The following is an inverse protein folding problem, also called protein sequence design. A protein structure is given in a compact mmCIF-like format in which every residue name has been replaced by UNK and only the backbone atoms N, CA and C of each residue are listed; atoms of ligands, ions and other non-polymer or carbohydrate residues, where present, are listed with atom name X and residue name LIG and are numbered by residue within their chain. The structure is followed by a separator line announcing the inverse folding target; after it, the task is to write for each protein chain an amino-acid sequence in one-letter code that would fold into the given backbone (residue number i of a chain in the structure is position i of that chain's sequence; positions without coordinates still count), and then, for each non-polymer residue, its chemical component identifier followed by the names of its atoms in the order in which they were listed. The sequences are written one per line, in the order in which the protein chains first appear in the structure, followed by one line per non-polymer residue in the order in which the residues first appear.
data_IF_087316025198
#
_entry.id   IF_087316025198
#
_cell.length_a   1.000
_cell.length_b   1.000
_cell.length_c   1.000
_cell.angle_alpha   90.00
_cell.angle_beta   90.00
_cell.angle_gamma   90.00
#
_symmetry.space_group_name_H-M   'P 1'
#
loop_
_entity.id
_entity.type
_entity.pdbx_description
1 polymer ?
#
# COMPACT_ATOMS: atom_id res chain seq x y z
N UNK A 1 11.89 -13.92 19.20
CA UNK A 1 10.71 -13.21 18.91
C UNK A 1 10.81 -11.89 19.58
N UNK A 2 10.49 -11.52 20.75
CA UNK A 2 10.18 -9.86 20.96
C UNK A 2 11.46 -8.90 20.75
N UNK A 3 12.77 -9.59 20.94
CA UNK A 3 13.79 -8.88 20.82
C UNK A 3 13.84 -8.26 18.99
N UNK A 4 13.43 -9.07 18.30
CA UNK A 4 13.08 -8.98 16.85
C UNK A 4 11.87 -8.12 16.22
N UNK A 5 10.97 -8.02 17.13
CA UNK A 5 9.87 -7.15 16.76
C UNK A 5 10.55 -5.89 17.39
N UNK A 6 10.73 -5.81 18.82
CA UNK A 6 11.44 -4.35 19.44
C UNK A 6 12.32 -3.77 18.68
N UNK A 7 13.38 -4.53 18.05
CA UNK A 7 14.26 -4.07 16.79
C UNK A 7 13.70 -3.63 15.66
N UNK A 8 12.63 -4.18 15.19
CA UNK A 8 12.16 -3.38 14.17
C UNK A 8 11.18 -1.89 14.30
N UNK A 9 10.82 -2.12 15.53
CA UNK A 9 9.62 -1.10 15.68
C UNK A 9 10.79 0.09 16.04
N UNK A 10 11.78 -0.21 16.88
CA UNK A 10 12.74 0.93 17.21
C UNK A 10 13.64 1.37 15.81
N UNK A 11 13.42 0.57 14.99
CA UNK A 11 13.96 1.13 13.81
C UNK A 11 13.40 2.52 13.21
N UNK A 12 12.25 1.60 12.79
CA UNK A 12 10.82 2.27 12.09
C UNK A 12 10.69 3.53 12.97
N UNK A 13 11.00 3.65 14.65
CA UNK A 13 10.32 5.11 15.18
C UNK A 13 11.89 5.82 14.94
N UNK A 14 13.04 5.53 14.75
CA UNK A 14 14.26 6.31 14.62
C UNK A 14 14.37 6.55 13.52
N UNK A 15 13.26 6.13 12.42
CA UNK A 15 13.50 6.52 10.65
C UNK A 15 12.18 7.37 10.43
N UNK A 16 11.42 7.81 11.40
CA UNK A 16 10.31 8.17 11.31
C UNK A 16 10.92 9.88 10.59
N UNK A 17 12.22 10.14 10.57
CA UNK A 17 12.47 11.19 9.91
C UNK A 17 12.80 10.87 8.61
N UNK A 18 11.65 11.29 7.45
CA UNK A 18 12.18 11.02 6.12
C UNK A 18 13.11 10.13 5.51
N UNK A 19 12.80 9.42 5.16
CA UNK A 19 14.19 8.43 4.36
C UNK A 19 14.50 9.44 3.25
N UNK A 20 16.01 9.80 3.46
CA UNK A 20 16.54 10.86 2.17
C UNK A 20 16.70 10.13 0.92
N UNK A 21 16.03 11.09 0.27
CA UNK A 21 15.37 10.40 -0.89
C UNK A 21 16.45 9.55 -1.72
N UNK A 22 16.17 8.38 -1.95
CA UNK A 22 16.88 7.49 -2.69
C UNK A 22 17.41 5.95 -2.20
N UNK A 23 17.15 5.80 -0.40
CA UNK A 23 17.59 4.54 0.03
C UNK A 23 16.26 3.98 0.15
N UNK A 24 16.73 3.22 -0.54
CA UNK A 24 15.02 1.67 -0.37
C UNK A 24 15.53 0.85 0.14
N UNK A 25 17.48 0.43 -0.11
CA UNK A 25 17.86 -0.95 -0.20
C UNK A 25 17.25 -1.82 1.17
N UNK A 26 17.42 -0.91 2.24
CA UNK A 26 16.56 -1.44 3.27
C UNK A 26 15.83 -2.03 3.94
N UNK A 27 15.08 -1.63 3.22
CA UNK A 27 13.44 -1.94 3.03
C UNK A 27 13.11 -3.17 2.26
N UNK A 28 13.89 -3.02 1.00
CA UNK A 28 14.12 -4.37 -0.01
C UNK A 28 14.68 -5.42 0.93
N UNK A 29 15.66 -5.55 1.67
CA UNK A 29 16.21 -6.89 2.33
C UNK A 29 15.32 -7.08 2.96
N UNK A 30 15.06 -6.13 3.84
CA UNK A 30 13.94 -6.50 4.84
C UNK A 30 12.40 -7.61 4.42
N UNK A 31 12.09 -6.94 3.30
CA UNK A 31 11.12 -7.79 2.09
C UNK A 31 11.41 -9.10 1.80
N UNK A 32 12.73 -9.18 1.40
CA UNK A 32 13.27 -10.27 0.96
C UNK A 32 13.70 -11.31 2.23
N UNK A 33 14.49 -10.75 2.73
CA UNK A 33 15.17 -12.04 4.34
C UNK A 33 14.22 -11.81 5.15
N UNK A 34 13.24 -11.25 5.91
CA UNK A 34 12.67 -11.43 6.85
C UNK A 34 11.22 -11.37 6.59
N UNK A 35 10.78 -10.76 5.80
CA UNK A 35 9.20 -11.25 5.25
C UNK A 35 8.64 -11.62 3.95
N UNK A 36 9.36 -12.12 3.18
CA UNK A 36 9.28 -12.97 2.04
C UNK A 36 8.37 -14.06 1.64
N UNK A 37 8.40 -15.01 2.30
CA UNK A 37 7.35 -15.99 2.65
C UNK A 37 5.90 -15.42 3.65
N UNK A 38 6.12 -14.18 3.81
CA UNK A 38 5.07 -13.55 5.21
C UNK A 38 3.40 -13.39 4.03
N UNK A 39 2.15 -13.94 4.23
CA UNK A 39 1.35 -13.72 3.04
C UNK A 39 0.20 -13.30 4.39
N UNK A 40 -0.95 -12.84 3.51
CA UNK A 40 -1.95 -12.41 4.44
C UNK A 40 -2.57 -13.17 4.96
N UNK A 41 -3.03 -13.41 6.71
CA UNK A 41 -3.50 -13.64 7.68
C UNK A 41 -2.04 -14.37 8.45
N UNK A 42 -1.31 -14.16 8.21
CA UNK A 42 -0.05 -13.74 8.97
C UNK A 42 -0.09 -13.17 10.08
N UNK A 43 0.74 -13.13 11.55
CA UNK A 43 0.52 -12.10 12.11
C UNK A 43 1.64 -10.81 12.08
N UNK A 44 2.79 -11.49 11.07
CA UNK A 44 3.84 -10.29 10.33
C UNK A 44 3.33 -9.58 9.73
N UNK A 45 2.08 -9.67 8.62
CA UNK A 45 1.83 -9.27 7.07
C UNK A 45 1.27 -7.99 7.71
N UNK A 46 0.74 -7.29 8.49
CA UNK A 46 0.34 -5.83 8.39
C UNK A 46 1.54 -4.98 8.73
N UNK A 47 3.67 -5.40 9.01
CA UNK A 47 4.56 -5.05 9.11
C UNK A 47 5.04 -4.85 7.20
N UNK A 48 5.22 -6.09 6.63
CA UNK A 48 4.79 -6.12 5.11
C UNK A 48 3.98 -5.34 4.38
N UNK A 49 3.18 -5.53 4.90
CA UNK A 49 2.23 -4.39 4.13
C UNK A 49 2.34 -2.90 4.56
N UNK A 50 2.36 -2.19 5.17
CA UNK A 50 3.58 -1.07 5.20
C UNK A 50 4.97 -1.21 4.67
N UNK A 51 5.69 -1.83 4.90
CA UNK A 51 7.17 -1.69 4.02
C UNK A 51 6.70 -1.47 2.46
N UNK A 52 5.75 -2.26 1.85
CA UNK A 52 5.31 -2.08 0.35
C UNK A 52 4.89 -1.01 0.85
N UNK A 53 3.84 -0.48 1.01
CA UNK A 53 3.14 0.80 0.76
C UNK A 53 4.12 2.21 0.56
N UNK A 54 5.55 2.04 2.02
CA UNK A 54 6.15 2.90 1.74
C UNK A 54 6.92 3.13 0.61
N UNK A 55 8.06 1.83 -0.04
CA UNK A 55 8.30 1.31 -1.30
C UNK A 55 7.87 2.01 -2.84
N UNK A 56 6.49 1.62 -2.62
CA UNK A 56 5.19 1.96 -3.55
C UNK A 56 5.13 3.41 -3.96
N UNK A 57 5.03 4.40 -2.39
CA UNK A 57 5.11 5.89 -2.36
C UNK A 57 6.57 6.37 -2.79
N UNK A 58 7.47 5.77 -2.02
CA UNK A 58 8.49 6.74 -2.43
C UNK A 58 9.31 6.54 -3.98
N UNK A 59 8.61 5.38 -4.93
CA UNK A 59 9.08 5.36 -6.09
C UNK A 59 8.34 6.29 -7.21
N UNK A 60 6.66 6.10 -6.47
CA UNK A 60 6.08 7.16 -6.87
C UNK A 60 6.60 8.33 -7.03
N UNK A 61 6.83 8.78 -5.54
CA UNK A 61 7.36 10.39 -5.78
C UNK A 61 8.67 10.60 -6.75
N UNK A 62 9.37 9.39 -6.64
CA UNK A 62 10.67 9.48 -7.55
C UNK A 62 10.35 9.67 -8.92
N UNK A 63 9.29 9.32 -9.32
CA UNK A 63 8.98 9.24 -10.80
C UNK A 63 9.53 7.71 -11.03
N UNK A 64 9.99 6.58 -10.67
CA UNK A 64 10.82 5.59 -11.06
C UNK A 64 9.25 4.51 -11.35
N UNK A 65 9.00 5.02 -12.25
CA UNK A 65 7.69 3.86 -12.40
C UNK A 65 7.75 2.05 -12.58
N UNK A 66 9.20 1.73 -13.41
CA UNK A 66 9.75 0.65 -13.11
C UNK A 66 9.89 -0.14 -11.52
N UNK A 67 10.29 0.51 -10.78
CA UNK A 67 10.30 0.09 -9.19
C UNK A 67 8.56 0.53 -8.85
N UNK A 68 8.02 0.85 -9.09
CA UNK A 68 6.59 1.43 -8.82
C UNK A 68 6.03 0.18 -9.36
N UNK A 69 5.77 -0.02 -10.26
CA UNK A 69 4.59 -1.62 -11.16
C UNK A 69 5.26 -2.51 -10.31
N UNK A 70 6.53 -2.55 -10.23
CA UNK A 70 6.82 -3.80 -9.16
C UNK A 70 6.54 -4.04 -7.99
N UNK A 71 6.88 -2.84 -7.19
CA UNK A 71 6.19 -3.15 -5.58
C UNK A 71 4.53 -3.13 -5.58
N UNK A 72 4.07 -2.42 -6.46
CA UNK A 72 2.59 -2.14 -6.37
C UNK A 72 1.74 -4.01 -6.71
N UNK A 73 3.00 -4.43 -8.20
CA UNK A 73 2.21 -5.68 -8.65
C UNK A 73 2.27 -6.98 -7.17
N UNK A 74 3.67 -6.61 -6.59
CA UNK A 74 3.95 -7.79 -5.53
C UNK A 74 2.84 -7.64 -4.50
N UNK A 75 2.48 -5.96 -4.17
CA UNK A 75 1.33 -6.21 -3.24
C UNK A 75 0.06 -6.72 -3.36
N UNK A 76 -0.28 -6.04 -4.88
CA UNK A 76 -1.28 -6.53 -5.28
C UNK A 76 -1.67 -8.16 -5.09
N UNK A 77 -0.49 -9.06 -5.40
CA UNK A 77 -0.43 -10.71 -5.58
C UNK A 77 -0.72 -10.59 -3.92
N UNK A 78 -0.04 -10.13 -3.25
CA UNK A 78 -0.20 -10.44 -1.72
C UNK A 78 -1.98 -10.80 -1.13
N UNK A 79 -2.51 -9.17 -1.62
CA UNK A 79 -3.68 -9.61 -1.38
C UNK A 79 -4.63 -8.96 -2.08
N UNK A 80 -5.37 -9.54 -3.32
CA UNK A 80 -5.72 -8.33 -3.90
C UNK A 80 -7.48 -8.09 -4.20
N UNK A 81 -7.95 -8.07 -2.85
CA UNK A 81 -8.63 -7.29 -2.24
C UNK A 81 -8.33 -5.98 -1.83
N UNK A 82 -7.05 -5.95 -1.77
CA UNK A 82 -6.86 -4.38 -0.79
C UNK A 82 -6.99 -3.27 -1.81
N UNK A 83 -7.61 -2.27 -1.66
CA UNK A 83 -7.53 -1.37 -2.05
C UNK A 83 -7.05 -0.21 -2.54
N UNK A 84 -6.10 -0.56 -1.61
CA UNK A 84 -5.10 0.84 -1.94
C UNK A 84 -3.83 -0.22 -3.11
N UNK A 85 -4.02 -1.37 -2.84
CA UNK A 85 -3.07 -2.11 -3.37
C UNK A 85 -3.15 -1.64 -5.24
N UNK A 86 -4.70 -2.29 -5.35
CA UNK A 86 -5.14 -2.65 -6.46
C UNK A 86 -4.77 -1.17 -7.19
N UNK A 87 -5.04 0.14 -6.26
CA UNK A 87 -5.03 1.79 -7.06
C UNK A 87 -3.90 1.56 -7.36
N UNK A 88 -2.54 1.61 -6.58
CA UNK A 88 -1.13 1.59 -6.92
C UNK A 88 -1.01 0.80 -8.38
N UNK A 89 -0.95 -0.20 -7.83
CA UNK A 89 -1.25 -1.06 -9.38
C UNK A 89 -1.92 -0.31 -11.02
N UNK A 90 -2.74 -0.65 -10.69
CA UNK A 90 -3.57 -0.29 -12.05
C UNK A 90 -3.60 1.22 -12.57
N UNK A 91 -3.10 2.29 -11.44
CA UNK A 91 -2.62 3.37 -11.49
C UNK A 91 -1.26 3.10 -12.03
N UNK A 92 -0.23 2.42 -12.10
CA UNK A 92 1.55 1.99 -12.29
C UNK A 92 1.57 1.93 -13.85
N UNK A 93 0.11 0.97 -13.87
CA UNK A 93 0.05 0.22 -15.69
C UNK A 93 -0.87 1.37 -16.75
N UNK A 94 -1.22 2.71 -16.07
CA UNK A 94 -1.34 3.70 -17.11
C UNK A 94 -0.30 4.48 -17.58
N UNK A 95 0.82 4.28 -16.88
CA UNK A 95 2.06 5.06 -17.04
C UNK A 95 2.42 3.91 -18.76
N UNK A 96 1.87 2.91 -19.27
CA UNK A 96 2.68 1.93 -20.10
C UNK A 96 1.56 2.03 -21.23
N UNK A 97 1.49 2.63 -22.24
CA UNK A 97 0.41 2.41 -23.30
C UNK A 97 -0.38 1.20 -23.60
N UNK A 98 0.73 0.34 -23.58
CA UNK A 98 0.53 -1.47 -23.48
C UNK A 98 -0.56 -1.96 -22.87
N UNK A 99 -0.23 -1.73 -21.64
CA UNK A 99 -0.92 -2.32 -20.30
C UNK A 99 -2.12 -0.34 -19.59
N UNK A 100 -2.06 0.57 -20.71
CA UNK A 100 -3.68 1.52 -20.52
C UNK A 100 -4.94 1.18 -20.10
N UNK A 101 -5.27 0.21 -21.19
CA UNK A 101 -7.10 -0.03 -21.30
C UNK A 101 -7.01 -1.09 -19.86
N UNK A 102 -5.86 -2.09 -19.50
CA UNK A 102 -6.24 -2.49 -18.02
C UNK A 102 -6.24 -1.82 -16.57
N UNK A 103 -5.22 -0.73 -16.78
CA UNK A 103 -5.41 0.14 -15.95
C UNK A 103 -6.30 0.87 -15.35
N UNK A 104 -7.24 1.13 -16.70
CA UNK A 104 -8.03 1.71 -16.50
C UNK A 104 -9.62 1.02 -16.00
N UNK A 105 -9.86 -0.02 -16.72
CA UNK A 105 -10.61 -1.18 -16.25
C UNK A 105 -10.79 -1.34 -14.21
N UNK A 106 -9.04 -1.58 -14.09
CA UNK A 106 -8.63 -1.97 -12.92
C UNK A 106 -8.79 -1.17 -11.70
N UNK A 107 -8.64 0.59 -12.41
CA UNK A 107 -9.04 1.78 -11.15
C UNK A 107 -10.52 1.77 -11.04
N UNK A 108 -11.71 1.44 -11.68
CA UNK A 108 -12.63 1.54 -11.89
C UNK A 108 -13.32 0.26 -10.90
N UNK A 109 -12.51 -0.38 -11.28
CA UNK A 109 -12.59 -1.65 -10.26
C UNK A 109 -12.77 -1.28 -9.01
N UNK A 110 -11.48 -0.66 -8.40
CA UNK A 110 -10.81 -0.51 -7.39
C UNK A 110 -11.79 0.82 -6.65
N UNK A 111 -12.00 1.63 -7.34
CA UNK A 111 -13.10 2.64 -7.12
C UNK A 111 -14.22 2.09 -6.59
N UNK A 112 -15.13 1.15 -7.24
CA UNK A 112 -16.05 0.45 -7.33
C UNK A 112 -15.80 -0.29 -6.04
N UNK A 113 -15.12 -1.19 -5.57
CA UNK A 113 -15.01 -1.85 -4.67
C UNK A 113 -14.95 -0.61 -3.19
N UNK A 114 -14.08 0.43 -3.15
CA UNK A 114 -14.08 1.83 -2.37
C UNK A 114 -15.60 1.87 -1.90
N UNK A 115 -15.93 2.35 -2.96
CA UNK A 115 -17.75 2.77 -2.74
C UNK A 115 -18.45 1.33 -1.70
N UNK A 116 -18.03 0.37 -2.17
CA UNK A 116 -19.12 -0.61 -1.72
C UNK A 116 -18.30 -0.49 -0.18
N UNK A 117 -16.96 -0.60 0.02
CA UNK A 117 -16.68 -0.71 1.39
C UNK A 117 -16.91 0.73 2.52
N UNK A 118 -17.17 1.29 1.90
CA UNK A 118 -17.46 2.93 2.49
C UNK A 118 -19.13 3.73 2.73
N UNK A 119 -19.70 2.71 1.09
CA UNK A 119 -20.94 3.42 1.48
C UNK A 119 -21.64 1.99 1.15
N UNK A 120 -22.79 1.75 1.77
CA UNK A 120 -24.19 1.15 1.66
C UNK A 120 -24.97 1.19 0.12
N UNK A 121 -25.28 0.21 -0.77
CA UNK A 121 -26.23 0.13 -1.80
C UNK A 121 -26.85 1.60 -1.51
N UNK A 122 -27.20 2.25 -1.15
CA UNK A 122 -28.62 3.16 -0.44
C UNK A 122 -27.59 4.52 -0.46
N UNK A 123 -26.10 4.41 -0.79
CA UNK A 123 -25.25 6.12 -1.27
C UNK A 123 -24.88 6.50 0.14
N UNK A 124 -24.95 5.83 1.21
CA UNK A 124 -24.95 6.44 2.82
C UNK A 124 -23.81 6.09 3.76
N UNK A 125 -22.86 7.18 4.01
CA UNK A 125 -21.36 6.44 4.92
C UNK A 125 -22.09 5.89 5.85
N UNK A 126 -21.18 4.73 6.61
CA UNK A 126 -21.27 4.09 7.30
C UNK A 126 -21.32 4.41 8.32
N UNK A 127 -22.61 4.15 9.36
CA UNK A 127 -22.26 5.28 10.65
C UNK A 127 -21.32 5.38 11.54
N UNK A 128 -20.31 4.39 11.71
CA UNK A 128 -19.31 3.90 12.44
C UNK A 128 -18.21 5.60 11.95
N UNK A 129 -18.33 5.87 10.91
CA UNK A 129 -17.49 7.35 10.44
C UNK A 129 -17.73 8.88 10.58
N UNK A 130 -18.96 9.22 11.33
CA UNK A 130 -19.78 10.63 11.32
C UNK A 130 -18.40 11.28 12.59
N UNK A 131 -18.23 10.39 13.11
CA UNK A 131 -17.10 11.54 14.55
C UNK A 131 -15.77 11.55 13.68
N UNK A 132 -15.27 11.16 12.95
CA UNK A 132 -13.81 11.61 12.12
C UNK A 132 -13.82 12.79 11.37
N UNK A 133 -15.04 12.67 10.56
CA UNK A 133 -14.94 14.02 9.77
C UNK A 133 -15.41 15.08 10.09
N UNK A 134 -16.27 15.14 11.12
CA UNK A 134 -16.75 16.61 11.74
C UNK A 134 -15.60 16.92 12.88
N UNK A 135 -14.74 16.02 13.14
CA UNK A 135 -14.04 17.02 14.42
C UNK A 135 -12.41 17.35 13.10
N UNK A 136 -12.23 17.32 12.36
CA UNK A 136 -11.24 17.65 11.24
C UNK A 136 -11.70 19.10 9.99
N UNK A 137 -12.72 19.19 10.63
CA UNK A 137 -13.89 20.20 10.09
C UNK A 137 -13.83 21.51 10.76
N UNK A 138 -13.29 21.49 11.95
CA UNK A 138 -13.40 22.55 13.14
C UNK A 138 -12.03 22.59 13.61
#
# INVERSE_FOLDING_TARGET
MQKVINKIMSQSRERGKQPEKGNSEPIQSLLGDDLGDIKKGDRLYPIKRHLLLTLVQQSYEQQDNQTWVNWAKEWYQQDNRDVTAMAYYYAALLQNDKDYEKGMLGLKEAVDRLKNQFFDRRGKSHPSLQKPVQDAIN
#
